data_IF_729799590988
#
_entry.id   IF_729799590988
#
_cell.length_a   1.000
_cell.length_b   1.000
_cell.length_c   1.000
_cell.angle_alpha   90.00
_cell.angle_beta   90.00
_cell.angle_gamma   90.00
#
_symmetry.space_group_name_H-M   'P 1'
#
loop_
_entity.id
_entity.type
_entity.pdbx_description
1 polymer ?
#
# COMPACT_ATOMS: atom_id res chain seq x y z
N UNK A 1 -19.76 17.19 -58.43
CA UNK A 1 -18.54 16.48 -58.47
C UNK A 1 -17.78 17.69 -58.44
N UNK A 2 -16.93 17.76 -57.23
CA UNK A 2 -16.23 16.88 -56.25
C UNK A 2 -15.83 17.91 -54.99
N UNK A 3 -15.33 17.74 -53.64
CA UNK A 3 -14.73 17.90 -52.86
C UNK A 3 -14.10 19.27 -52.60
N UNK A 4 -14.34 20.20 -51.48
CA UNK A 4 -13.96 20.76 -50.70
C UNK A 4 -13.57 20.17 -49.58
N UNK A 5 -12.81 18.65 -49.60
CA UNK A 5 -12.06 18.24 -48.04
C UNK A 5 -12.01 19.91 -46.80
N UNK A 6 -13.09 20.02 -46.14
CA UNK A 6 -12.52 20.11 -45.02
C UNK A 6 -11.93 19.55 -44.22
N UNK A 7 -10.48 19.56 -44.37
CA UNK A 7 -9.85 19.18 -43.03
C UNK A 7 -10.53 19.24 -41.61
N UNK A 8 -11.43 19.14 -41.14
CA UNK A 8 -11.60 18.57 -39.61
C UNK A 8 -10.84 18.30 -39.00
N UNK A 9 -9.61 19.39 -38.69
CA UNK A 9 -8.61 19.67 -37.73
C UNK A 9 -9.37 19.10 -36.31
N UNK A 10 -8.95 17.89 -35.70
CA UNK A 10 -9.20 17.15 -34.67
C UNK A 10 -8.52 17.83 -33.84
N UNK A 11 -9.34 19.15 -32.89
CA UNK A 11 -8.79 19.44 -31.57
C UNK A 11 -8.79 18.61 -30.76
N UNK A 12 -7.37 18.11 -30.68
CA UNK A 12 -7.33 17.34 -29.60
C UNK A 12 -7.52 17.81 -28.47
N UNK A 13 -8.03 16.75 -27.63
CA UNK A 13 -9.56 17.31 -26.32
C UNK A 13 -8.10 18.08 -25.61
N UNK A 14 -7.98 18.87 -25.30
CA UNK A 14 -7.17 19.86 -24.56
C UNK A 14 -7.39 19.77 -23.38
N UNK A 15 -6.01 19.63 -22.60
CA UNK A 15 -6.19 19.57 -20.49
C UNK A 15 -7.39 20.51 -20.13
N UNK A 16 -7.57 21.51 -20.84
CA UNK A 16 -8.68 22.61 -20.89
C UNK A 16 -9.57 21.75 -19.87
N UNK A 17 -10.22 20.60 -20.11
CA UNK A 17 -11.14 20.11 -19.47
C UNK A 17 -10.99 19.07 -17.85
N UNK A 18 -9.88 19.13 -17.95
CA UNK A 18 -8.90 18.49 -16.98
C UNK A 18 -9.15 19.17 -15.61
N UNK A 19 -10.24 19.08 -15.00
CA UNK A 19 -10.13 20.15 -13.73
C UNK A 19 -8.72 19.27 -12.60
N UNK A 20 -8.28 20.11 -12.23
CA UNK A 20 -7.39 19.78 -11.13
C UNK A 20 -8.29 18.04 -10.19
N UNK A 21 -9.36 18.72 -9.56
CA UNK A 21 -10.23 17.20 -8.92
C UNK A 21 -10.08 16.13 -9.92
N UNK A 22 -10.59 15.90 -11.07
CA UNK A 22 -10.43 15.28 -12.06
C UNK A 22 -9.52 14.59 -12.79
N UNK A 23 -8.43 14.98 -12.55
CA UNK A 23 -7.03 14.90 -12.87
C UNK A 23 -6.61 13.95 -11.93
N UNK A 24 -6.98 14.82 -10.75
CA UNK A 24 -6.36 13.85 -8.96
C UNK A 24 -7.23 12.62 -9.21
N UNK A 25 -8.31 12.30 -9.19
CA UNK A 25 -9.46 11.49 -9.19
C UNK A 25 -8.92 10.45 -10.63
N UNK A 26 -8.59 11.10 -11.39
CA UNK A 26 -8.16 10.02 -12.97
C UNK A 26 -6.49 9.49 -12.26
N UNK A 27 -5.55 10.35 -11.46
CA UNK A 27 -4.38 9.31 -11.13
C UNK A 27 -4.05 8.66 -10.43
N UNK A 28 -5.31 9.19 -9.22
CA UNK A 28 -5.80 8.04 -7.48
C UNK A 28 -6.51 7.11 -8.12
N UNK A 29 -7.51 6.93 -9.14
CA UNK A 29 -7.80 5.97 -9.66
C UNK A 29 -6.91 4.92 -10.53
N UNK A 30 -6.14 5.39 -11.16
CA UNK A 30 -5.18 4.57 -12.26
C UNK A 30 -3.98 4.25 -10.76
N UNK A 31 -3.67 4.76 -10.13
CA UNK A 31 -2.70 4.42 -9.45
C UNK A 31 -3.43 3.05 -8.18
N UNK A 32 -4.68 3.10 -7.59
CA UNK A 32 -5.32 2.42 -7.38
C UNK A 32 -5.96 1.05 -8.66
N UNK A 33 -5.91 1.61 -9.36
CA UNK A 33 -6.39 0.20 -10.30
C UNK A 33 -5.45 -0.58 -10.52
N UNK A 34 -4.16 -0.40 -10.73
CA UNK A 34 -2.64 -0.97 -10.39
C UNK A 34 -2.03 -1.58 -9.41
N UNK A 35 -2.53 -0.87 -8.22
CA UNK A 35 -2.19 -0.69 -6.81
C UNK A 35 -1.54 -2.52 -6.44
N UNK A 36 -2.68 -3.34 -6.26
CA UNK A 36 -2.67 -4.46 -6.17
C UNK A 36 -1.80 -5.14 -7.00
N UNK A 37 -1.41 -4.82 -8.62
CA UNK A 37 -0.56 -5.69 -9.24
C UNK A 37 0.78 -5.15 -8.84
N UNK A 38 0.79 -3.78 -8.95
CA UNK A 38 2.30 -2.80 -8.77
C UNK A 38 2.86 -3.48 -7.09
N UNK A 39 2.29 -3.61 -6.48
CA UNK A 39 2.94 -3.73 -4.93
C UNK A 39 2.60 -5.28 -4.78
N UNK A 40 1.87 -6.33 -5.20
CA UNK A 40 1.80 -7.34 -5.66
C UNK A 40 3.27 -8.09 -6.30
N UNK A 41 3.51 -7.40 -7.37
CA UNK A 41 4.49 -7.29 -8.18
C UNK A 41 6.21 -7.01 -7.50
N UNK A 42 5.91 -5.80 -6.57
CA UNK A 42 7.23 -6.00 -5.87
C UNK A 42 7.75 -6.83 -5.05
N UNK A 43 6.46 -7.56 -4.05
CA UNK A 43 6.48 -8.62 -3.10
C UNK A 43 6.75 -9.84 -3.63
N UNK A 44 5.76 -10.51 -4.33
CA UNK A 44 5.70 -11.39 -4.95
C UNK A 44 7.07 -12.48 -5.47
N UNK A 45 7.66 -13.61 -4.67
CA UNK A 45 8.52 -13.89 -5.28
C UNK A 45 9.93 -13.26 -4.14
N UNK A 46 9.83 -12.30 -3.24
CA UNK A 46 10.75 -12.08 -2.84
C UNK A 46 10.87 -12.37 -1.11
N UNK A 47 10.58 -13.73 -1.17
CA UNK A 47 9.98 -14.27 0.20
C UNK A 47 11.13 -14.05 1.33
N UNK A 48 12.43 -13.57 1.34
CA UNK A 48 12.99 -12.85 2.46
C UNK A 48 12.94 -11.42 2.55
N UNK A 49 12.57 -10.97 2.29
CA UNK A 49 11.96 -9.48 2.43
C UNK A 49 10.58 -10.03 3.43
N UNK A 50 9.59 -10.96 2.34
CA UNK A 50 8.28 -10.95 3.59
C UNK A 50 8.24 -11.68 5.00
N UNK A 51 9.41 -12.53 4.76
CA UNK A 51 10.01 -13.20 6.21
C UNK A 51 11.01 -12.56 6.98
N UNK A 52 11.52 -11.86 6.54
CA UNK A 52 12.28 -10.51 7.37
C UNK A 52 10.69 -9.75 7.88
N UNK A 53 10.21 -8.76 7.27
CA UNK A 53 9.12 -7.88 7.51
C UNK A 53 7.70 -8.92 8.30
N UNK A 54 7.78 -10.02 8.17
CA UNK A 54 7.22 -10.90 9.37
C UNK A 54 7.37 -11.13 10.69
N UNK A 55 8.59 -11.31 10.66
CA UNK A 55 9.91 -11.42 11.71
C UNK A 55 9.91 -10.04 12.78
N UNK A 56 10.18 -9.02 12.15
CA UNK A 56 10.03 -7.76 12.16
C UNK A 56 9.02 -7.16 13.11
N UNK A 57 8.14 -8.07 12.23
CA UNK A 57 6.46 -6.84 12.68
C UNK A 57 6.18 -7.66 14.09
N UNK A 58 6.31 -8.98 14.14
CA UNK A 58 6.01 -10.06 15.32
C UNK A 58 7.02 -9.60 16.43
N UNK A 59 8.05 -9.71 15.87
CA UNK A 59 9.29 -8.58 17.48
C UNK A 59 8.62 -7.14 17.92
N UNK A 60 8.36 -6.53 17.12
CA UNK A 60 7.88 -5.47 17.42
C UNK A 60 6.29 -5.53 18.34
N UNK A 61 5.51 -6.30 18.17
CA UNK A 61 4.63 -6.52 18.51
C UNK A 61 4.53 -6.94 19.90
N UNK A 62 5.46 -7.67 20.35
CA UNK A 62 5.78 -8.21 22.04
C UNK A 62 5.24 -7.13 22.89
N UNK A 63 4.36 -8.09 23.86
CA UNK A 63 3.89 -6.63 24.83
C UNK A 63 4.61 -6.30 25.67
N UNK A 64 5.90 -6.85 25.90
CA UNK A 64 7.12 -6.51 27.22
C UNK A 64 7.76 -5.37 26.48
N UNK A 65 8.08 -5.48 24.97
CA UNK A 65 8.86 -4.11 24.53
C UNK A 65 7.58 -2.87 24.41
N UNK A 66 6.70 -3.21 23.78
CA UNK A 66 5.52 -2.13 23.65
C UNK A 66 5.28 -1.51 25.19
N UNK A 67 4.92 -1.83 26.06
CA UNK A 67 4.51 -0.97 27.20
C UNK A 67 6.17 -0.63 27.90
N UNK A 68 6.97 -0.79 27.60
CA UNK A 68 8.58 -0.35 27.97
C UNK A 68 8.21 0.85 26.87
N UNK A 69 8.01 0.83 25.02
CA UNK A 69 7.98 1.82 24.35
C UNK A 69 6.82 2.84 25.07
N UNK A 70 5.90 2.46 25.17
CA UNK A 70 5.23 3.10 25.80
C UNK A 70 4.91 4.01 26.42
N UNK A 71 6.12 3.47 27.98
CA UNK A 71 6.23 4.24 29.09
C UNK A 71 7.09 5.35 29.18
N UNK A 72 8.11 4.91 28.01
CA UNK A 72 9.18 5.99 27.61
C UNK A 72 8.91 7.22 27.08
N UNK A 73 9.05 8.67 27.82
CA UNK A 73 8.18 9.78 27.52
C UNK A 73 9.31 10.46 26.77
N UNK A 74 10.88 9.81 26.81
CA UNK A 74 11.82 10.64 25.82
C UNK A 74 11.49 9.85 24.45
N UNK A 75 11.64 11.02 23.73
CA UNK A 75 11.99 11.01 21.82
C UNK A 75 13.29 10.18 21.84
N UNK A 76 14.38 10.50 21.99
CA UNK A 76 15.43 10.07 21.85
C UNK A 76 15.98 8.48 22.50
N UNK A 77 15.52 8.02 23.49
CA UNK A 77 15.16 7.12 24.35
C UNK A 77 14.65 6.25 23.45
N UNK A 78 13.24 6.78 23.14
CA UNK A 78 12.34 5.53 22.27
C UNK A 78 13.02 5.19 21.22
N UNK A 79 13.67 6.42 20.58
CA UNK A 79 14.44 5.67 18.95
C UNK A 79 15.13 4.85 19.51
N UNK A 80 16.20 4.88 20.59
CA UNK A 80 17.07 3.77 20.83
C UNK A 80 16.68 2.54 21.07
N UNK A 81 15.43 2.57 22.12
CA UNK A 81 14.78 1.56 22.39
C UNK A 81 14.29 0.72 21.10
N UNK A 82 13.87 1.13 20.32
CA UNK A 82 13.02 0.76 18.76
C UNK A 82 14.63 0.08 18.17
N UNK A 83 15.82 0.60 17.97
CA UNK A 83 16.95 0.81 17.34
C UNK A 83 17.29 -0.61 17.75
N UNK A 84 17.60 -1.14 19.21
CA UNK A 84 17.98 -1.93 19.82
C UNK A 84 17.30 -3.40 19.46
N UNK A 85 16.02 -3.38 19.38
CA UNK A 85 15.01 -4.05 19.05
C UNK A 85 15.39 -4.44 17.72
N UNK A 86 15.59 -3.67 16.85
CA UNK A 86 15.52 -3.98 15.69
C UNK A 86 16.86 -4.80 15.33
N UNK A 87 18.26 -4.08 16.20
CA UNK A 87 19.21 -5.38 16.24
C UNK A 87 19.07 -6.29 16.79
N UNK A 88 18.31 -6.68 17.81
CA UNK A 88 18.23 -8.44 18.41
C UNK A 88 17.32 -8.87 17.39
N UNK A 89 15.87 -8.40 16.81
CA UNK A 89 15.50 -9.07 15.62
C UNK A 89 16.46 -9.28 14.37
N UNK A 90 17.15 -8.50 13.90
CA UNK A 90 18.16 -9.00 13.04
C UNK A 90 18.97 -10.29 13.68
N UNK A 91 19.63 -10.25 14.16
CA UNK A 91 20.46 -11.40 14.84
C UNK A 91 19.19 -12.83 15.33
N UNK A 92 18.26 -12.67 15.61
CA UNK A 92 17.44 -13.85 15.47
C UNK A 92 16.53 -14.10 13.94
N UNK A 93 16.67 -13.55 13.67
CA UNK A 93 16.06 -13.57 12.17
C UNK A 93 17.41 -14.04 11.75
N UNK A 94 18.46 -14.08 11.40
CA UNK A 94 19.92 -14.14 10.84
C UNK A 94 19.88 -15.84 11.72
N UNK A 95 19.39 -16.33 12.92
CA UNK A 95 19.28 -17.57 13.30
C UNK A 95 18.34 -18.62 12.84
N UNK A 96 17.04 -18.35 11.96
CA UNK A 96 16.70 -18.85 11.28
C UNK A 96 17.01 -19.79 10.77
N UNK A 97 16.15 -21.10 10.05
CA UNK A 97 16.78 -21.89 9.11
C UNK A 97 15.85 -21.28 8.12
N UNK A 98 16.17 -21.58 6.59
CA UNK A 98 15.81 -21.33 5.51
C UNK A 98 14.42 -21.94 5.86
N UNK A 99 13.77 -22.98 5.80
CA UNK A 99 12.24 -23.33 6.00
C UNK A 99 11.44 -22.31 6.93
N UNK A 100 12.01 -22.20 7.66
CA UNK A 100 11.43 -21.41 8.99
C UNK A 100 11.02 -20.14 8.04
N UNK A 101 12.41 -19.73 7.59
CA UNK A 101 11.73 -18.39 7.03
C UNK A 101 10.52 -18.43 5.63
N UNK A 102 10.90 -19.36 5.01
CA UNK A 102 9.82 -19.51 4.21
C UNK A 102 8.55 -19.79 4.72
N UNK A 103 8.26 -20.79 5.55
CA UNK A 103 7.09 -20.26 6.49
C UNK A 103 6.38 -18.95 6.48
N UNK A 104 7.67 -18.28 7.22
CA UNK A 104 7.22 -16.76 7.87
C UNK A 104 6.86 -15.89 6.68
N UNK A 105 7.43 -16.34 5.50
CA UNK A 105 7.26 -15.53 3.88
C UNK A 105 5.66 -15.80 4.01
N UNK A 106 5.43 -17.12 3.65
CA UNK A 106 3.98 -17.79 3.14
C UNK A 106 3.22 -16.89 4.06
N UNK A 107 3.08 -17.04 5.36
CA UNK A 107 1.79 -16.26 6.38
C UNK A 107 2.19 -14.84 5.84
N UNK A 108 3.29 -13.82 5.94
CA UNK A 108 2.82 -12.71 5.45
C UNK A 108 2.25 -12.42 3.90
N UNK A 109 2.37 -12.89 3.10
CA UNK A 109 1.47 -13.51 1.77
C UNK A 109 0.12 -13.46 2.12
N UNK A 110 -0.32 -14.38 3.09
CA UNK A 110 -1.75 -14.52 3.10
C UNK A 110 -1.68 -13.38 3.86
N UNK A 111 -1.11 -12.52 5.20
CA UNK A 111 -1.81 -11.82 5.28
C UNK A 111 -2.00 -10.45 5.04
N UNK A 112 -1.02 -10.34 4.10
CA UNK A 112 -1.02 -8.88 2.97
C UNK A 112 -2.05 -9.48 2.23
N UNK A 113 -2.20 -10.60 1.34
CA UNK A 113 -3.29 -10.71 0.48
C UNK A 113 -5.02 -10.58 1.36
N UNK A 114 -5.07 -10.91 2.32
CA UNK A 114 -6.28 -10.41 3.17
C UNK A 114 -6.71 -9.31 3.53
N UNK A 115 -5.67 -8.60 4.10
CA UNK A 115 -5.29 -6.93 4.35
C UNK A 115 -5.33 -5.71 2.66
N UNK A 116 -5.37 -6.53 1.73
CA UNK A 116 -5.58 -6.03 0.35
C UNK A 116 -6.87 -6.20 0.10
N UNK A 117 -7.56 -7.30 0.72
CA UNK A 117 -9.04 -7.40 0.56
C UNK A 117 -9.64 -6.58 1.30
N UNK A 118 -9.78 -6.62 2.35
CA UNK A 118 -10.13 -5.50 3.82
C UNK A 118 -9.98 -3.82 3.48
N UNK A 119 -8.95 -3.44 2.71
CA UNK A 119 -8.81 -2.38 2.12
C UNK A 119 -9.74 -1.89 0.95
N UNK A 120 -9.69 -2.96 0.19
CA UNK A 120 -10.61 -2.89 -1.15
C UNK A 120 -12.25 -2.88 -1.07
N UNK A 121 -12.34 -3.01 0.55
CA UNK A 121 -13.80 -3.16 0.48
C UNK A 121 -14.87 -2.11 0.96
N UNK A 122 -13.52 -1.33 2.09
CA UNK A 122 -13.40 -0.02 2.73
C UNK A 122 -13.17 1.00 1.93
N UNK A 123 -13.04 1.05 0.74
CA UNK A 123 -12.53 2.00 -0.41
C UNK A 123 -13.91 2.07 -0.80
N UNK A 124 -14.36 0.63 -1.29
CA UNK A 124 -15.94 0.20 -1.83
C UNK A 124 -16.92 1.47 -1.25
N UNK A 125 -17.01 0.94 0.20
CA UNK A 125 -17.64 1.56 1.44
C UNK A 125 -18.20 3.24 1.67
N UNK A 126 -16.40 3.65 1.53
CA UNK A 126 -16.23 5.10 0.77
C UNK A 126 -16.75 5.96 -0.02
N UNK A 127 -16.40 5.16 -1.25
CA UNK A 127 -17.08 5.36 -2.48
C UNK A 127 -18.62 5.97 -2.60
N UNK A 128 -19.17 4.40 -1.97
CA UNK A 128 -20.45 4.46 -2.00
C UNK A 128 -21.30 5.84 -0.98
N UNK A 129 -20.63 5.77 0.24
CA UNK A 129 -20.98 7.37 0.82
C UNK A 129 -21.04 8.48 0.57
N UNK A 130 -19.33 8.77 -0.33
CA UNK A 130 -19.28 9.88 -1.13
C UNK A 130 -20.19 10.49 -2.06
N UNK A 131 -20.89 9.22 -2.97
CA UNK A 131 -21.55 8.82 -3.84
C UNK A 131 -23.00 9.22 -3.60
N UNK A 132 -23.21 9.22 -1.96
CA UNK A 132 -25.18 9.20 -1.55
C UNK A 132 -24.84 10.97 -1.42
N UNK A 133 -23.42 12.35 -0.57
CA UNK A 133 -23.97 12.88 -0.73
C UNK A 133 -23.21 13.95 -1.75
N UNK A 134 -22.65 13.92 -2.81
CA UNK A 134 -21.86 14.15 -3.79
C UNK A 134 -22.29 13.11 -4.78
N UNK A 135 -23.06 13.15 -5.04
CA UNK A 135 -23.66 12.22 -6.48
C UNK A 135 -23.03 12.68 -7.61
N UNK A 136 -22.33 11.45 -8.55
CA UNK A 136 -21.63 12.26 -10.03
C UNK A 136 -22.74 12.14 -10.92
N UNK A 137 -22.32 13.78 -11.54
CA UNK A 137 -22.85 14.38 -12.47
C UNK A 137 -22.97 13.35 -13.39
N UNK A 138 -24.30 12.78 -13.84
CA UNK A 138 -24.83 12.09 -14.92
C UNK A 138 -24.15 12.65 -15.93
N UNK A 139 -23.71 11.86 -16.95
CA UNK A 139 -23.30 12.12 -18.44
C UNK A 139 -24.41 11.66 -19.13
#
# INVERSE_FOLDING_TARGET
MTEKSELAWKKGRGIYKVTSGWASWRWLSGVSSKEKHWFIGTVMGRGGYESWMAHLIKGLQDPNFLLKFEATSDPWERSKLVGQKISELRKSYLALTEEQRDELARQAEVELRTGLEMMGRDKKTIQELIALVDPPTKK
#
